data_IF_339376909644
#
_entry.id   IF_339376909644
#
_cell.length_a   1.000
_cell.length_b   1.000
_cell.length_c   1.000
_cell.angle_alpha   90.00
_cell.angle_beta   90.00
_cell.angle_gamma   90.00
#
_symmetry.space_group_name_H-M   'P 1'
#
loop_
_entity.id
_entity.type
_entity.pdbx_description
1 polymer ?
#
# COMPACT_ATOMS: atom_id res chain seq x y z
N UNK A 1 25.88 16.34 1.47
CA UNK A 1 25.83 15.11 0.60
C UNK A 1 24.71 14.17 1.64
N UNK A 2 23.35 13.94 1.63
CA UNK A 2 22.62 13.02 2.32
C UNK A 2 23.12 11.91 1.88
N UNK A 3 23.37 10.62 2.86
CA UNK A 3 24.09 9.24 2.35
C UNK A 3 23.07 8.25 3.67
N UNK A 4 22.06 8.20 4.11
CA UNK A 4 21.85 7.29 4.82
C UNK A 4 20.27 6.64 3.61
N UNK A 5 20.04 5.48 3.61
CA UNK A 5 18.85 4.52 2.85
C UNK A 5 18.24 3.89 4.00
N UNK A 6 17.05 3.76 4.12
CA UNK A 6 16.54 2.85 5.16
C UNK A 6 15.36 2.27 4.61
N UNK A 7 15.28 0.78 4.47
CA UNK A 7 13.67 0.32 4.60
C UNK A 7 12.99 -0.41 5.45
N UNK A 8 11.75 -0.56 5.70
CA UNK A 8 11.30 -1.80 6.79
C UNK A 8 9.95 -1.92 5.89
N UNK A 9 9.33 -3.10 6.42
CA UNK A 9 8.22 -3.31 6.01
C UNK A 9 7.16 -4.31 7.33
N UNK A 10 5.83 -4.54 7.19
CA UNK A 10 4.84 -5.66 7.94
C UNK A 10 5.13 -6.50 7.48
N UNK A 11 6.03 -7.58 6.45
CA UNK A 11 6.34 -8.75 6.70
C UNK A 11 8.12 -8.54 6.19
N UNK A 12 8.53 -9.78 6.47
CA UNK A 12 9.89 -9.77 6.49
C UNK A 12 10.69 -9.89 5.24
N UNK A 13 9.75 -10.52 3.87
CA UNK A 13 9.94 -10.51 2.54
C UNK A 13 9.78 -9.08 2.20
N UNK A 14 9.08 -8.48 2.46
CA UNK A 14 8.86 -7.25 2.00
C UNK A 14 9.76 -6.43 2.25
N UNK A 15 10.73 -6.52 3.75
CA UNK A 15 11.34 -5.47 4.12
C UNK A 15 12.71 -5.76 3.83
N UNK A 16 12.76 -7.27 3.39
CA UNK A 16 14.24 -7.31 3.03
C UNK A 16 14.55 -6.42 1.47
N UNK A 17 13.16 -7.08 0.59
CA UNK A 17 13.17 -7.10 -0.67
C UNK A 17 13.45 -5.23 -0.79
N UNK A 18 12.50 -4.50 -0.42
CA UNK A 18 12.79 -2.92 0.14
C UNK A 18 14.22 -2.45 0.40
N UNK A 19 14.59 -3.21 1.19
CA UNK A 19 16.26 -2.67 1.40
C UNK A 19 16.98 -3.12 0.48
N UNK A 20 16.48 -4.58 -0.38
CA UNK A 20 17.72 -4.61 -1.25
C UNK A 20 17.74 -3.67 -2.38
N UNK A 21 16.20 -3.13 -3.15
CA UNK A 21 16.42 -2.28 -4.06
C UNK A 21 16.98 -1.01 -3.92
N UNK A 22 17.02 -0.92 -2.07
CA UNK A 22 18.16 0.44 -1.79
C UNK A 22 19.60 0.10 -1.83
N UNK A 23 19.71 -0.47 -0.94
CA UNK A 23 21.39 -1.06 -1.61
C UNK A 23 21.59 -0.75 -3.10
N UNK A 24 20.74 -1.98 -3.83
CA UNK A 24 21.29 -1.18 -5.73
C UNK A 24 21.40 -0.20 -6.12
N UNK A 25 20.84 1.13 -5.18
CA UNK A 25 20.89 2.19 -5.93
C UNK A 25 19.61 2.59 -6.09
N UNK A 26 18.58 1.73 -5.96
CA UNK A 26 17.32 2.88 -6.01
C UNK A 26 16.61 3.42 -5.50
N UNK A 27 15.29 4.29 -5.94
CA UNK A 27 14.90 4.99 -5.27
C UNK A 27 13.84 3.97 -3.84
N UNK A 28 13.31 5.71 -3.06
CA UNK A 28 12.55 4.97 -2.07
C UNK A 28 10.70 4.40 -2.55
N UNK A 29 10.74 4.76 -3.89
CA UNK A 29 9.79 4.30 -4.92
C UNK A 29 9.86 2.85 -5.13
N UNK A 30 11.05 3.18 -5.87
CA UNK A 30 11.78 1.15 -6.26
C UNK A 30 11.55 0.43 -4.59
N UNK A 31 12.09 0.84 -3.70
CA UNK A 31 11.99 0.01 -2.33
C UNK A 31 10.53 -0.47 -2.49
N UNK A 32 9.63 0.42 -2.23
CA UNK A 32 8.42 0.02 -1.98
C UNK A 32 7.38 -1.07 -3.20
N UNK A 33 8.04 -0.86 -4.40
CA UNK A 33 7.66 -1.66 -5.34
C UNK A 33 7.82 -3.27 -5.46
N UNK A 34 9.25 -3.09 -4.74
CA UNK A 34 10.06 -4.54 -4.61
C UNK A 34 9.72 -4.93 -3.97
N UNK A 35 9.54 -4.26 -2.18
CA UNK A 35 8.78 -4.55 -0.99
C UNK A 35 7.25 -5.52 -1.05
N UNK A 36 6.38 -4.85 -2.03
CA UNK A 36 5.30 -5.21 -2.21
C UNK A 36 4.88 -6.23 -2.82
N UNK A 37 5.57 -6.51 -4.14
CA UNK A 37 5.90 -7.16 -4.91
C UNK A 37 6.89 -8.79 -4.78
N UNK A 38 7.49 -8.84 -3.53
CA UNK A 38 8.03 -9.35 -2.67
C UNK A 38 7.23 -10.05 -1.23
N UNK A 39 6.09 -9.07 -0.62
CA UNK A 39 5.25 -9.61 -0.06
C UNK A 39 3.88 -10.04 -1.15
N UNK A 40 3.60 -9.79 -2.42
CA UNK A 40 3.00 -10.86 -3.05
C UNK A 40 3.55 -11.89 -3.97
N UNK A 41 4.71 -12.35 -3.85
CA UNK A 41 5.64 -13.60 -4.10
C UNK A 41 5.07 -14.46 -3.14
N UNK A 42 5.29 -14.22 -1.92
CA UNK A 42 4.85 -14.89 -0.59
C UNK A 42 3.44 -15.49 -0.42
N UNK A 43 2.51 -14.48 -0.27
CA UNK A 43 1.21 -14.02 -0.40
C UNK A 43 0.04 -14.33 -1.38
N UNK A 44 -0.84 -15.39 -1.51
CA UNK A 44 -1.90 -15.25 -2.81
C UNK A 44 -2.86 -13.72 -3.01
N UNK A 45 -2.85 -13.47 -1.32
CA UNK A 45 -3.97 -12.34 -1.24
C UNK A 45 -3.20 -10.90 -1.22
N UNK A 46 -2.28 -10.85 -2.09
CA UNK A 46 -0.83 -9.45 -2.32
C UNK A 46 -0.92 -8.68 -3.64
N UNK A 47 -1.26 -9.26 -4.20
CA UNK A 47 -0.71 -8.96 -5.93
C UNK A 47 -1.54 -7.98 -6.59
N UNK A 48 -3.11 -8.37 -6.38
CA UNK A 48 -3.93 -6.81 -5.99
C UNK A 48 -4.96 -6.60 -5.57
N UNK A 49 -4.20 -6.72 -4.57
CA UNK A 49 -4.81 -6.24 -3.20
C UNK A 49 -4.61 -4.64 -3.55
N UNK A 50 -5.83 -4.05 -2.90
CA UNK A 50 -6.28 -2.02 -3.26
C UNK A 50 -5.14 -1.86 -2.26
N UNK A 51 -4.20 -0.39 -2.74
CA UNK A 51 -3.00 0.03 -1.73
C UNK A 51 -2.91 1.08 -2.47
N UNK A 52 -2.23 1.96 -1.44
CA UNK A 52 -2.23 3.48 -1.30
C UNK A 52 -0.77 3.56 -1.44
N UNK A 53 0.04 4.32 -1.72
CA UNK A 53 1.23 4.97 -1.74
C UNK A 53 1.42 6.33 -1.48
N UNK A 54 2.45 7.06 -0.93
CA UNK A 54 2.50 8.63 -0.33
C UNK A 54 3.98 8.88 -0.06
N UNK A 55 4.34 9.66 -1.06
CA UNK A 55 6.13 10.40 -1.17
C UNK A 55 6.18 11.36 -0.77
N UNK A 56 7.11 11.79 0.12
CA UNK A 56 7.37 13.09 0.37
C UNK A 56 8.92 13.46 0.05
N UNK A 57 9.04 14.61 -0.16
CA UNK A 57 10.80 15.06 -0.47
C UNK A 57 11.16 16.01 -0.64
N UNK A 58 12.52 16.21 -0.71
CA UNK A 58 13.07 17.59 -1.51
C UNK A 58 12.83 17.11 -3.34
N UNK A 59 12.55 18.34 -3.91
CA UNK A 59 12.02 17.81 -5.12
C UNK A 59 11.50 16.45 -5.85
N UNK A 60 10.54 16.11 -4.67
CA UNK A 60 9.75 15.36 -5.15
C UNK A 60 7.75 15.79 -5.04
N UNK A 61 8.01 16.77 -3.76
CA UNK A 61 6.48 17.75 -3.51
C UNK A 61 6.16 16.23 -2.46
N UNK A 62 4.93 16.68 -2.35
CA UNK A 62 3.93 15.39 -1.68
C UNK A 62 3.05 15.11 -2.26
N UNK A 63 2.89 13.77 -2.45
CA UNK A 63 2.23 13.14 -3.46
C UNK A 63 1.34 11.74 -2.87
N UNK A 64 0.24 11.62 -3.30
CA UNK A 64 -0.24 10.26 -3.23
C UNK A 64 -0.43 9.58 -5.01
N UNK A 65 -0.66 8.36 -4.25
CA UNK A 65 -0.54 7.01 -5.65
C UNK A 65 -2.18 6.28 -4.93
N UNK A 66 -2.94 6.27 -6.01
CA UNK A 66 -3.94 5.56 -5.57
C UNK A 66 -4.49 4.17 -6.21
N UNK A 67 -4.20 3.22 -5.61
CA UNK A 67 -4.50 1.62 -6.13
C UNK A 67 -5.40 1.57 -5.39
N UNK A 68 -6.67 1.76 -4.85
CA UNK A 68 -7.85 1.35 -4.50
C UNK A 68 -8.30 0.92 -5.09
N UNK A 69 -9.18 -0.20 -4.71
CA UNK A 69 -10.42 -0.80 -5.80
C UNK A 69 -11.30 -0.14 -5.93
N UNK A 70 -11.91 -0.32 -7.38
CA UNK A 70 -12.79 0.46 -7.73
C UNK A 70 -14.15 -0.77 -7.87
N UNK A 71 -15.06 0.25 -7.50
CA UNK A 71 -17.03 -0.63 -7.84
C UNK A 71 -16.92 -1.04 -8.92
N UNK A 72 -17.22 -2.63 -9.41
CA UNK A 72 -16.94 -3.33 -10.05
C UNK A 72 -18.85 -2.57 -11.48
N UNK A 73 -18.39 -3.47 -12.43
CA UNK A 73 -19.73 -3.33 -13.28
C UNK A 73 -19.96 -2.02 -14.36
N UNK A 74 -18.18 -1.57 -14.57
CA UNK A 74 -18.73 -0.35 -15.99
C UNK A 74 -19.37 -1.52 -17.02
N UNK A 75 -20.04 -0.86 -18.13
CA UNK A 75 -20.85 -1.13 -19.39
C UNK A 75 -21.82 -2.53 -18.80
N UNK A 76 -21.57 -2.68 -18.08
CA UNK A 76 -23.16 -4.10 -17.30
C UNK A 76 -24.28 -3.51 -17.14
N UNK A 77 -24.92 -4.13 -17.54
CA UNK A 77 -26.69 -3.83 -17.15
C UNK A 77 -26.85 -3.85 -15.81
N UNK A 78 -27.92 -3.28 -15.15
CA UNK A 78 -27.82 -3.14 -13.42
C UNK A 78 -28.69 -4.64 -13.42
N UNK A 79 -27.53 -5.32 -12.06
CA UNK A 79 -27.92 -6.54 -11.82
C UNK A 79 -29.37 -6.50 -10.77
N UNK A 80 -30.01 -7.82 -10.78
CA UNK A 80 -31.38 -7.46 -9.69
C UNK A 80 -30.61 -7.55 -7.97
N UNK A 81 -30.68 -6.89 -7.68
CA UNK A 81 -30.16 -6.86 -5.92
C UNK A 81 -30.68 -7.67 -5.32
N UNK A 82 -29.65 -8.25 -4.68
CA UNK A 82 -30.05 -9.37 -3.30
C UNK A 82 -30.74 -9.39 -2.34
N UNK A 83 -31.76 -10.42 -2.09
CA UNK A 83 -32.76 -9.98 -0.81
C UNK A 83 -32.12 -10.15 0.52
N UNK A 84 -31.39 -11.39 0.69
CA UNK A 84 -30.62 -10.92 1.69
C UNK A 84 -29.17 -11.09 1.82
N UNK A 85 -28.88 -11.34 2.95
CA UNK A 85 -26.51 -11.17 2.66
C UNK A 85 -26.10 -12.70 2.73
N UNK A 86 -26.90 -13.56 2.85
CA UNK A 86 -26.72 -15.11 3.23
C UNK A 86 -26.83 -15.41 1.19
N UNK A 87 -27.33 -15.04 0.75
CA UNK A 87 -27.56 -15.24 -0.67
C UNK A 87 -26.47 -14.29 -1.55
N UNK A 88 -25.61 -13.71 -1.04
CA UNK A 88 -24.63 -12.57 -2.15
C UNK A 88 -23.63 -13.91 -2.53
N UNK A 89 -23.48 -14.44 -3.44
CA UNK A 89 -22.26 -14.84 -3.75
C UNK A 89 -20.57 -13.97 -3.35
N UNK A 90 -19.60 -15.05 -3.45
CA UNK A 90 -18.40 -14.73 -3.31
C UNK A 90 -17.49 -13.49 -4.79
N UNK A 91 -18.32 -13.97 -5.59
CA UNK A 91 -17.56 -13.41 -6.68
C UNK A 91 -18.40 -12.43 -6.81
N UNK A 92 -19.54 -11.63 -5.92
CA UNK A 92 -20.35 -9.93 -6.09
C UNK A 92 -19.50 -9.51 -5.19
N UNK A 93 -18.59 -10.02 -4.36
CA UNK A 93 -17.93 -9.25 -3.61
C UNK A 93 -16.35 -8.84 -4.09
N UNK A 94 -16.12 -9.29 -5.47
CA UNK A 94 -14.72 -9.15 -5.79
C UNK A 94 -15.00 -7.75 -6.42
N UNK A 95 -14.02 -6.65 -6.24
CA UNK A 95 -13.78 -5.69 -7.13
C UNK A 95 -12.81 -5.58 -8.23
N UNK A 96 -12.74 -4.27 -8.74
CA UNK A 96 -11.73 -4.28 -9.99
C UNK A 96 -10.70 -4.25 -9.55
N UNK A 97 -9.79 -4.32 -9.49
CA UNK A 97 -8.04 -4.10 -9.14
C UNK A 97 -7.27 -3.15 -9.84
N UNK A 98 -7.24 -1.91 -9.07
CA UNK A 98 -6.21 -0.78 -9.30
C UNK A 98 -4.57 -0.85 -9.34
N UNK A 99 -4.16 -1.89 -8.11
CA UNK A 99 -2.82 -1.79 -7.95
C UNK A 99 -1.99 -1.70 -8.91
N UNK A 100 -1.90 -2.47 -9.96
CA UNK A 100 -1.00 -2.89 -10.72
C UNK A 100 -0.43 -1.79 -11.56
N UNK A 101 -1.86 -0.71 -12.26
CA UNK A 101 -1.50 0.78 -12.64
C UNK A 101 -0.92 1.65 -11.66
N UNK A 102 -1.64 1.24 -10.28
CA UNK A 102 -0.69 2.53 -9.45
C UNK A 102 0.51 1.90 -9.57
N UNK A 103 1.22 1.07 -9.36
CA UNK A 103 2.62 1.06 -9.48
C UNK A 103 3.30 1.16 -10.45
N UNK A 104 2.45 0.92 -11.34
CA UNK A 104 3.12 1.54 -12.58
C UNK A 104 3.37 3.13 -12.96
N UNK A 105 2.26 3.51 -12.50
CA UNK A 105 2.18 5.18 -12.05
C UNK A 105 3.26 5.31 -11.43
N UNK A 106 3.56 5.14 -10.14
CA UNK A 106 4.31 5.50 -8.90
C UNK A 106 5.74 4.99 -10.09
N UNK A 107 6.18 4.35 -10.24
CA UNK A 107 7.11 3.93 -11.24
C UNK A 107 7.74 4.88 -11.91
N UNK A 108 6.69 4.85 -12.88
CA UNK A 108 6.86 6.07 -14.10
C UNK A 108 7.00 7.81 -13.70
N UNK A 109 6.74 7.71 -12.49
CA UNK A 109 7.15 9.10 -11.91
C UNK A 109 8.64 9.37 -11.20
N UNK A 110 8.81 7.91 -10.38
CA UNK A 110 9.93 8.00 -9.13
C UNK A 110 10.58 6.60 -9.30
N UNK A 111 10.64 5.85 -10.03
CA UNK A 111 11.25 4.97 -10.53
C UNK A 111 12.67 5.16 -10.92
N UNK A 112 13.18 4.23 -10.74
CA UNK A 112 15.14 4.25 -11.20
C UNK A 112 15.54 3.28 -11.89
N UNK A 113 15.19 2.15 -10.64
CA UNK A 113 15.44 0.35 -11.65
C UNK A 113 14.74 -0.24 -12.30
N UNK A 114 14.59 -0.72 -12.74
CA UNK A 114 13.59 -1.32 -14.17
C UNK A 114 12.53 -2.46 -13.16
N UNK A 115 10.93 -1.89 -13.41
CA UNK A 115 10.17 -2.90 -12.93
C UNK A 115 10.53 -4.21 -13.15
N UNK A 116 11.20 -4.95 -14.49
CA UNK A 116 11.03 -6.38 -14.20
C UNK A 116 12.68 -6.77 -13.11
N UNK A 117 13.44 -6.13 -12.97
CA UNK A 117 14.58 -6.07 -12.17
C UNK A 117 13.79 -6.12 -10.43
N UNK A 118 12.87 -5.16 -10.06
CA UNK A 118 11.99 -4.65 -8.97
C UNK A 118 11.51 -6.08 -8.49
N UNK A 119 10.60 -6.85 -9.63
CA UNK A 119 9.91 -8.22 -9.15
C UNK A 119 10.89 -9.31 -8.95
N UNK A 120 12.15 -9.18 -9.58
CA UNK A 120 12.76 -10.55 -8.81
C UNK A 120 12.55 -11.10 -7.85
N UNK A 121 12.59 -10.79 -6.18
CA UNK A 121 12.25 -11.00 -5.16
C UNK A 121 10.81 -11.31 -5.13
N UNK A 122 9.58 -11.15 -5.80
CA UNK A 122 8.38 -11.38 -6.23
C UNK A 122 8.29 -12.69 -6.80
N UNK A 123 9.14 -12.84 -8.05
CA UNK A 123 9.18 -14.29 -8.62
C UNK A 123 9.78 -15.40 -7.61
N UNK A 124 11.71 -14.46 -6.81
CA UNK A 124 11.56 -16.22 -5.88
C UNK A 124 10.92 -16.29 -4.85
N UNK A 125 10.26 -15.66 -4.42
CA UNK A 125 9.29 -15.81 -3.39
C UNK A 125 8.28 -16.74 -3.17
N UNK A 126 7.83 -16.56 -4.96
CA UNK A 126 6.49 -17.50 -4.88
C UNK A 126 7.34 -18.59 -5.84
N UNK A 127 8.18 -18.67 -6.20
CA UNK A 127 8.53 -19.89 -6.28
C UNK A 127 9.16 -21.24 -5.28
N UNK A 128 9.70 -20.07 -4.19
CA UNK A 128 9.87 -20.83 -3.54
C UNK A 128 8.72 -21.55 -2.58
N UNK A 129 7.52 -20.62 -2.67
CA UNK A 129 6.37 -21.08 -1.92
C UNK A 129 5.82 -22.14 -3.34
N UNK A 130 6.07 -22.21 -3.74
CA UNK A 130 5.40 -23.54 -4.76
C UNK A 130 4.39 -22.61 -5.95
N UNK A 131 4.59 -22.10 -5.60
CA UNK A 131 3.02 -21.13 -6.48
C UNK A 131 3.88 -20.68 -8.48
N UNK A 132 3.87 -21.81 -9.16
CA UNK A 132 4.46 -21.00 -10.19
C UNK A 132 3.46 -20.00 -11.16
N UNK A 133 2.24 -20.47 -11.11
CA UNK A 133 1.60 -19.32 -11.73
C UNK A 133 1.72 -17.79 -11.74
N UNK A 134 1.83 -17.77 -10.09
CA UNK A 134 1.94 -16.24 -9.50
C UNK A 134 3.48 -16.20 -9.59
N UNK A 135 4.22 -17.05 -9.57
CA UNK A 135 5.61 -16.13 -10.07
C UNK A 135 5.35 -15.54 -11.37
N UNK A 136 5.16 -16.63 -12.63
CA UNK A 136 4.69 -16.07 -13.82
C UNK A 136 3.67 -14.94 -14.19
N UNK A 137 3.07 -14.99 -13.06
CA UNK A 137 2.15 -13.19 -13.37
C UNK A 137 2.96 -12.13 -12.57
N UNK A 138 3.82 -12.56 -11.52
CA UNK A 138 4.61 -11.69 -10.93
C UNK A 138 5.27 -11.22 -12.53
N UNK A 139 6.21 -11.90 -12.59
CA UNK A 139 7.06 -11.93 -14.29
C UNK A 139 6.39 -11.18 -14.78
N UNK A 140 5.25 -11.13 -15.60
CA UNK A 140 4.26 -10.21 -16.47
C UNK A 140 4.14 -9.06 -16.11
N UNK A 141 3.93 -8.65 -14.65
CA UNK A 141 3.74 -7.66 -14.21
C UNK A 141 4.86 -6.59 -14.12
N UNK A 142 6.17 -7.25 -13.99
CA UNK A 142 7.58 -6.84 -14.05
C UNK A 142 7.71 -6.49 -15.41
N UNK A 143 7.53 -7.20 -16.93
CA UNK A 143 7.56 -7.15 -18.21
C UNK A 143 6.30 -5.75 -18.64
N UNK A 144 4.93 -5.90 -18.20
CA UNK A 144 4.07 -4.96 -18.62
C UNK A 144 3.59 -4.41 -17.71
N UNK A 145 3.63 -4.21 -16.68
CA UNK A 145 3.44 -3.52 -15.30
C UNK A 145 1.66 -3.69 -15.18
N UNK A 146 0.71 -2.53 -15.19
CA UNK A 146 -0.41 -2.61 -15.32
C UNK A 146 -1.42 -3.11 -16.46
N UNK A 147 -0.61 -3.54 -17.73
CA UNK A 147 -1.13 -3.98 -19.11
C UNK A 147 -1.26 -5.09 -18.43
N UNK A 148 -0.89 -6.05 -17.96
CA UNK A 148 -0.87 -7.39 -17.63
C UNK A 148 -2.27 -7.48 -17.37
N UNK A 149 -3.44 -7.03 -16.98
CA UNK A 149 -4.68 -7.21 -16.07
C UNK A 149 -5.51 -7.19 -17.78
N UNK A 150 -5.22 -7.01 -18.93
CA UNK A 150 -5.52 -6.86 -20.05
C UNK A 150 -5.37 -8.27 -21.19
N UNK A 151 -4.22 -8.72 -20.15
CA UNK A 151 -3.47 -10.32 -20.65
C UNK A 151 -4.81 -11.23 -21.35
N UNK A 152 -5.13 -11.54 -21.99
CA UNK A 152 -6.11 -12.82 -22.42
C UNK A 152 -5.97 -13.49 -21.07
N UNK A 153 -5.19 -14.41 -20.86
CA UNK A 153 -5.28 -15.29 -19.77
C UNK A 153 -5.21 -14.92 -18.21
N UNK A 154 -5.29 -13.80 -17.96
CA UNK A 154 -5.54 -13.03 -16.68
C UNK A 154 -6.81 -12.23 -17.04
N UNK A 155 -7.25 -11.93 -17.86
CA UNK A 155 -8.26 -11.45 -17.63
C UNK A 155 -9.75 -11.98 -17.78
N UNK A 156 -9.45 -13.60 -18.77
CA UNK A 156 -10.25 -14.64 -18.34
C UNK A 156 -10.32 -15.39 -17.03
N UNK A 157 -9.76 -15.38 -16.32
CA UNK A 157 -9.14 -15.81 -15.18
C UNK A 157 -10.14 -15.03 -14.18
N UNK A 158 -9.18 -13.81 -13.85
CA UNK A 158 -10.85 -12.87 -12.99
C UNK A 158 -11.50 -12.80 -13.54
N UNK A 159 -12.25 -13.01 -14.62
CA UNK A 159 -13.60 -12.61 -14.74
C UNK A 159 -14.40 -13.65 -14.69
N UNK A 160 -13.84 -15.38 -14.76
CA UNK A 160 -14.16 -16.57 -14.41
C UNK A 160 -14.36 -16.77 -12.83
N UNK A 161 -13.63 -15.75 -12.47
CA UNK A 161 -13.72 -15.56 -10.59
C UNK A 161 -15.03 -14.21 -10.42
N UNK A 162 -15.05 -13.45 -10.86
CA UNK A 162 -15.59 -11.94 -10.23
C UNK A 162 -16.83 -11.90 -11.14
N UNK A 163 -17.04 -12.43 -12.28
CA UNK A 163 -17.89 -11.91 -13.62
C UNK A 163 -19.24 -12.24 -13.18
N UNK A 164 -20.18 -12.31 -14.36
CA UNK A 164 -21.33 -12.61 -14.05
C UNK A 164 -21.88 -14.11 -14.05
N UNK A 165 -21.01 -15.06 -14.64
CA UNK A 165 -20.89 -16.18 -15.01
C UNK A 165 -20.87 -16.75 -12.93
N UNK A 166 -19.80 -16.14 -12.33
CA UNK A 166 -19.56 -16.95 -11.21
C UNK A 166 -21.07 -15.79 -10.13
N UNK A 167 -21.79 -15.21 -10.64
CA UNK A 167 -22.61 -14.52 -9.82
C UNK A 167 -21.95 -13.01 -9.91
N UNK A 168 -20.72 -12.32 -10.26
CA UNK A 168 -20.26 -11.34 -9.59
C UNK A 168 -20.47 -10.25 -10.85
N UNK A 169 -20.03 -9.28 -11.01
CA UNK A 169 -20.60 -8.25 -11.75
C UNK A 169 -19.09 -7.72 -12.25
N UNK A 170 -17.88 -8.26 -12.20
CA UNK A 170 -16.33 -7.71 -12.61
C UNK A 170 -17.16 -7.92 -14.46
N UNK A 171 -16.43 -6.68 -15.18
CA UNK A 171 -15.87 -6.93 -16.79
C UNK A 171 -14.97 -6.39 -17.10
N UNK A 172 -14.95 -6.57 -18.71
CA UNK A 172 -13.44 -6.40 -19.29
C UNK A 172 -13.18 -5.40 -19.04
N UNK A 173 -14.69 -4.12 -19.52
CA UNK A 173 -13.89 -2.88 -18.93
C UNK A 173 -13.86 -2.08 -18.01
N UNK A 174 -13.96 -2.83 -16.74
CA UNK A 174 -13.71 -2.94 -15.58
C UNK A 174 -12.06 -2.92 -15.35
N UNK A 175 -11.02 -3.86 -16.04
CA UNK A 175 -9.92 -4.25 -15.79
C UNK A 175 -8.84 -3.19 -16.80
N UNK A 176 -9.76 -2.85 -18.02
CA UNK A 176 -9.74 -1.75 -18.92
C UNK A 176 -9.15 -0.31 -18.65
N UNK A 177 -10.11 0.12 -17.76
CA UNK A 177 -10.90 1.52 -18.03
C UNK A 177 -10.48 1.67 -16.61
N UNK A 178 -10.99 1.08 -15.47
CA UNK A 178 -10.30 1.21 -13.94
C UNK A 178 -8.66 1.92 -14.05
N UNK A 179 -7.98 3.03 -14.46
CA UNK A 179 -7.14 3.44 -14.38
C UNK A 179 -6.63 4.14 -12.82
N UNK A 180 -5.52 3.76 -12.35
CA UNK A 180 -5.43 4.22 -10.69
C UNK A 180 -4.86 6.04 -10.89
N UNK A 181 -4.96 6.70 -9.92
CA UNK A 181 -5.09 7.91 -9.67
C UNK A 181 -3.70 8.05 -9.11
N UNK A 182 -3.25 9.50 -9.90
CA UNK A 182 -2.32 10.65 -8.62
C UNK A 182 -2.86 11.86 -8.35
N UNK A 183 -2.38 12.17 -7.48
CA UNK A 183 -2.52 14.01 -6.46
C UNK A 183 -1.89 13.72 -5.74
N UNK A 184 -2.54 15.61 -5.39
CA UNK A 184 -1.84 16.08 -4.01
C UNK A 184 -2.11 15.02 -3.05
N UNK A 185 -0.66 14.92 -1.76
CA UNK A 185 -1.34 14.58 -0.52
C UNK A 185 -1.52 15.64 0.40
N UNK A 186 -2.43 15.10 1.40
CA UNK A 186 -3.04 16.30 2.48
C UNK A 186 -1.85 16.84 3.10
N UNK A 187 -1.45 17.98 3.11
CA UNK A 187 -0.43 18.58 4.00
C UNK A 187 -1.02 19.01 5.06
N UNK A 188 -0.20 19.27 6.33
CA UNK A 188 -0.74 20.01 7.32
C UNK A 188 0.26 20.64 7.94
N UNK A 189 0.51 22.02 8.39
CA UNK A 189 1.61 22.39 8.99
C UNK A 189 1.06 22.47 10.35
N UNK A 190 2.05 21.79 11.44
CA UNK A 190 1.75 21.79 12.89
C UNK A 190 2.96 22.95 13.47
N UNK A 191 1.98 23.74 14.26
CA UNK A 191 3.38 24.88 14.84
C UNK A 191 4.59 23.40 15.59
N UNK A 192 5.87 24.44 15.22
CA UNK A 192 6.87 24.05 16.28
C UNK A 192 6.66 23.78 17.93
N UNK A 193 7.62 23.75 18.63
CA UNK A 193 7.85 23.78 19.84
C UNK A 193 7.82 25.60 20.30
N UNK A 194 7.13 26.36 21.06
CA UNK A 194 7.39 27.46 21.43
C UNK A 194 8.02 28.25 21.55
N UNK A 195 9.76 27.35 21.47
CA UNK A 195 10.88 28.58 21.32
C UNK A 195 11.52 28.98 20.18
N UNK A 196 10.72 28.56 19.15
CA UNK A 196 10.84 28.97 17.67
C UNK A 196 11.70 27.81 16.99
N UNK A 197 11.28 26.71 17.24
CA UNK A 197 11.74 25.51 16.51
C UNK A 197 10.83 25.44 14.80
N UNK A 198 11.85 25.04 14.21
CA UNK A 198 10.98 24.30 12.55
C UNK A 198 9.42 24.10 12.61
N UNK A 199 8.69 24.49 11.59
CA UNK A 199 7.12 23.67 12.06
C UNK A 199 7.58 22.57 11.14
N UNK A 200 6.73 21.65 11.68
CA UNK A 200 6.39 20.42 11.42
C UNK A 200 5.08 20.13 10.26
N UNK A 201 5.58 19.55 8.54
CA UNK A 201 5.20 19.33 7.72
C UNK A 201 4.38 17.61 7.85
N UNK A 202 3.22 18.43 7.94
CA UNK A 202 2.77 16.32 8.34
C UNK A 202 2.29 15.90 6.89
N UNK A 203 2.62 14.74 5.93
CA UNK A 203 1.49 14.08 4.64
C UNK A 203 0.86 13.44 5.34
N UNK A 204 -0.11 13.60 4.42
CA UNK A 204 -0.95 12.10 4.62
C UNK A 204 -1.98 12.07 3.46
N UNK A 205 -2.82 10.27 2.87
CA UNK A 205 -3.76 10.63 2.23
C UNK A 205 -4.75 11.28 2.20
N UNK A 206 -5.27 12.14 1.14
CA UNK A 206 -6.44 12.47 1.52
C UNK A 206 -7.78 11.78 1.32
N UNK A 207 -7.62 10.32 1.26
CA UNK A 207 -8.57 9.58 0.63
C UNK A 207 -9.21 9.04 1.90
N UNK A 208 -10.58 8.92 2.68
CA UNK A 208 -10.97 8.23 3.66
C UNK A 208 -10.81 7.13 3.89
N UNK A 209 -10.45 6.86 5.05
CA UNK A 209 -10.79 5.51 5.71
C UNK A 209 -11.97 4.70 5.80
N UNK A 210 -12.14 3.48 5.15
CA UNK A 210 -13.49 2.96 5.26
C UNK A 210 -13.73 2.65 6.60
N UNK A 211 -15.16 2.94 7.14
CA UNK A 211 -15.62 2.25 8.77
C UNK A 211 -14.66 0.38 8.36
N UNK A 212 -15.08 -0.33 7.50
CA UNK A 212 -15.21 -1.45 7.40
C UNK A 212 -14.22 -1.76 6.86
N UNK A 213 -13.08 -1.40 6.54
CA UNK A 213 -11.34 -1.73 5.86
C UNK A 213 -11.07 -2.50 6.55
N UNK A 214 -10.33 -2.86 5.65
CA UNK A 214 -9.21 -4.30 6.15
C UNK A 214 -8.42 -3.43 6.86
N UNK A 215 -7.40 -4.28 7.88
CA UNK A 215 -6.21 -3.90 8.11
C UNK A 215 -5.06 -4.08 6.93
N UNK A 216 -4.58 -2.64 7.15
CA UNK A 216 -3.33 -2.51 5.78
C UNK A 216 -2.30 -3.28 6.69
N UNK A 217 -1.18 -3.14 6.00
CA UNK A 217 0.02 -3.98 6.30
C UNK A 217 0.98 -2.32 5.02
N UNK A 218 2.23 -2.44 5.75
CA UNK A 218 2.60 -1.42 4.96
C UNK A 218 4.78 -1.66 4.85
N UNK A 219 4.81 -0.86 4.06
CA UNK A 219 6.12 -0.69 3.29
C UNK A 219 6.22 0.68 3.35
N UNK A 220 7.58 1.42 4.37
CA UNK A 220 8.56 2.84 4.25
C UNK A 220 9.74 2.52 3.98
N UNK A 221 10.48 3.50 3.52
CA UNK A 221 11.69 3.50 2.69
C UNK A 221 11.90 4.90 2.71
N UNK A 222 13.36 5.17 2.97
CA UNK A 222 13.87 6.82 2.76
C UNK A 222 14.97 6.09 1.60
N UNK A 223 15.14 7.00 0.55
CA UNK A 223 16.66 6.85 -0.23
C UNK A 223 17.30 8.04 0.27
N UNK A 224 18.67 8.02 -1.02
CA UNK A 224 20.12 8.84 -0.07
C UNK A 224 19.34 10.31 -0.48
N UNK A 225 18.69 9.89 -1.52
CA UNK A 225 18.36 11.58 -2.78
C UNK A 225 17.41 12.31 -1.34
N UNK A 226 16.96 12.13 -0.49
CA UNK A 226 15.49 12.65 1.03
C UNK A 226 14.81 12.19 0.58
N UNK A 227 14.11 11.19 -0.81
CA UNK A 227 12.78 11.07 -0.79
C UNK A 227 12.54 9.80 0.23
N UNK A 228 11.26 9.88 0.69
CA UNK A 228 10.25 9.29 2.06
C UNK A 228 9.05 9.11 1.09
N UNK A 229 9.30 7.92 1.27
CA UNK A 229 8.01 6.85 0.78
C UNK A 229 7.04 6.01 1.82
N UNK A 230 6.19 6.18 1.84
CA UNK A 230 5.07 4.57 2.78
C UNK A 230 4.12 4.51 1.63
N UNK A 231 3.68 2.60 1.39
CA UNK A 231 2.80 2.30 1.00
C UNK A 231 1.93 1.39 1.96
N UNK A 232 0.72 1.77 2.45
CA UNK A 232 -0.34 1.03 2.58
C UNK A 232 -0.82 -0.15 1.80
N UNK A 233 -1.09 -1.21 1.98
CA UNK A 233 -1.66 -2.43 1.20
C UNK A 233 -2.83 -3.65 1.71
N UNK A 234 -3.79 -3.67 1.30
CA UNK A 234 -4.44 -4.48 2.44
C UNK A 234 -5.09 -5.86 1.66
N UNK A 235 -4.19 -6.80 2.07
CA UNK A 235 -4.30 -8.19 1.30
C UNK A 235 -5.62 -8.86 1.68
N UNK A 236 -5.96 -9.94 0.64
CA UNK A 236 -7.16 -10.67 0.94
C UNK A 236 -6.95 -11.89 2.00
N UNK A 237 -7.43 -11.74 3.09
CA UNK A 237 -7.53 -12.61 3.76
C UNK A 237 -8.70 -14.06 3.89
N UNK A 238 -9.22 -13.57 3.51
CA UNK A 238 -11.06 -14.23 2.95
C UNK A 238 -11.05 -13.68 1.48
N UNK A 239 -11.77 -14.74 0.60
CA UNK A 239 -11.61 -13.67 -0.52
C UNK A 239 -11.85 -15.34 -1.78
N UNK A 240 -12.05 -14.67 -3.22
CA UNK A 240 -12.33 -15.92 -4.25
C UNK A 240 -10.97 -16.39 -4.74
N UNK A 241 -10.73 -17.41 -4.81
CA UNK A 241 -9.40 -18.42 -5.00
C UNK A 241 -9.28 -17.91 -6.40
N UNK A 242 -8.51 -17.89 -7.47
CA UNK A 242 -8.34 -17.62 -8.52
C UNK A 242 -7.13 -18.18 -8.84
N UNK A 243 -7.65 -19.90 -8.98
CA UNK A 243 -6.63 -21.46 -9.27
C UNK A 243 -6.14 -20.76 -9.85
N UNK A 244 -5.83 -20.96 -11.37
CA UNK A 244 -5.30 -20.55 -12.95
C UNK A 244 -4.03 -18.96 -12.42
N UNK A 245 -4.24 -18.31 -11.26
CA UNK A 245 -3.03 -17.54 -10.68
C UNK A 245 -2.75 -17.69 -9.92
N UNK A 246 -2.83 -18.54 -8.93
CA UNK A 246 -2.50 -19.03 -7.77
C UNK A 246 -2.65 -17.50 -7.14
N UNK A 247 -3.72 -16.99 -7.04
CA UNK A 247 -3.93 -15.22 -6.35
C UNK A 247 -5.36 -15.68 -5.48
N UNK A 248 -5.50 -14.83 -4.42
CA UNK A 248 -6.72 -14.62 -3.68
C UNK A 248 -6.94 -12.92 -3.82
N UNK A 249 -8.43 -12.88 -4.31
CA UNK A 249 -9.16 -11.64 -4.74
C UNK A 249 -9.73 -11.13 -3.41
N UNK A 250 -9.81 -10.17 -2.73
CA UNK A 250 -10.58 -10.04 -1.77
C UNK A 250 -11.87 -9.37 -1.79
N UNK A 251 -12.70 -9.65 -0.77
CA UNK A 251 -13.99 -8.70 -0.66
C UNK A 251 -14.66 -7.54 -0.80
N UNK A 252 -13.97 -6.98 -1.37
CA UNK A 252 -13.54 -5.44 -1.85
C UNK A 252 -15.35 -4.81 -2.05
N UNK A 253 -15.62 -5.32 -3.02
CA UNK A 253 -16.87 -4.63 -3.88
C UNK A 253 -17.90 -4.83 -2.85
N UNK A 254 -19.01 -3.31 -3.20
CA UNK A 254 -20.13 -3.96 -2.16
C UNK A 254 -21.11 -4.15 -3.56
N UNK A 255 -21.86 -5.53 -2.94
CA UNK A 255 -22.95 -6.11 -3.17
C UNK A 255 -23.90 -5.46 -3.60
N UNK A 256 -24.91 -5.56 -4.89
CA UNK A 256 -26.41 -4.86 -5.41
C UNK A 256 -27.31 -5.53 -4.70
N UNK A 257 -27.59 -5.08 -3.38
CA UNK A 257 -28.99 -5.63 -2.74
C UNK A 257 -30.27 -5.23 -2.93
N UNK A 258 -30.99 -5.71 -2.76
CA UNK A 258 -33.02 -5.43 -3.39
C UNK A 258 -32.89 -3.76 -1.96
N UNK A 259 -33.59 -2.54 -2.53
CA UNK A 259 -34.04 -1.72 -1.79
C UNK A 259 -33.02 -0.86 -1.41
N UNK A 260 -31.43 -1.47 -1.58
CA UNK A 260 -30.40 -0.25 -1.16
C UNK A 260 -30.13 -0.03 -2.82
N UNK A 261 -29.28 1.57 -2.49
CA UNK A 261 -28.82 2.26 -3.73
C UNK A 261 -27.91 1.50 -3.93
N UNK A 262 -27.34 1.38 -4.77
CA UNK A 262 -26.20 0.79 -5.86
C UNK A 262 -24.75 1.56 -5.88
N UNK A 263 -24.09 1.46 -5.70
CA UNK A 263 -22.30 1.73 -5.33
C UNK A 263 -22.24 1.94 -7.00
N UNK A 264 -22.11 2.96 -7.69
CA UNK A 264 -21.79 3.34 -8.91
C UNK A 264 -20.71 2.70 -9.16
N UNK A 265 -20.71 1.79 -10.68
CA UNK A 265 -19.76 1.32 -10.94
C UNK A 265 -18.33 2.30 -11.22
N UNK A 266 -17.48 1.70 -11.24
CA UNK A 266 -15.99 2.73 -10.92
C UNK A 266 -16.06 3.52 -9.79
N UNK A 267 -16.77 3.84 -9.01
CA UNK A 267 -16.48 4.19 -7.84
C UNK A 267 -15.42 3.69 -6.89
N UNK A 268 -14.55 4.86 -6.76
CA UNK A 268 -13.42 4.14 -5.49
C UNK A 268 -13.86 3.53 -4.51
N UNK A 269 -13.58 2.64 -4.39
CA UNK A 269 -13.87 1.77 -2.38
C UNK A 269 -12.40 2.35 -1.81
N UNK A 270 -13.18 2.34 0.03
CA UNK A 270 -12.51 2.95 0.32
C UNK A 270 -11.57 1.78 1.38
N UNK A 271 -10.22 2.45 1.76
CA UNK A 271 -9.55 1.29 2.43
C UNK A 271 -8.82 2.03 3.71
N UNK A 272 -7.71 1.26 4.45
CA UNK A 272 -7.31 1.78 5.60
C UNK A 272 -5.93 2.21 5.05
N UNK A 273 -5.28 3.83 5.25
CA UNK A 273 -4.25 4.66 5.09
C UNK A 273 -3.29 4.76 6.24
N UNK A 274 -2.63 3.81 7.43
CA UNK A 274 -2.25 4.37 8.37
C UNK A 274 -0.79 4.37 7.76
N UNK A 275 -0.49 5.33 6.84
CA UNK A 275 0.38 6.35 6.73
C UNK A 275 0.94 7.18 6.74
N UNK A 276 1.68 7.80 6.74
CA UNK A 276 2.43 9.57 7.01
C UNK A 276 3.48 9.54 6.44
N UNK A 277 3.96 10.55 6.08
CA UNK A 277 5.33 11.41 6.16
C UNK A 277 5.26 12.40 7.04
N UNK A 278 6.04 12.81 8.02
CA UNK A 278 6.63 14.05 9.00
C UNK A 278 7.72 14.70 8.22
N UNK A 279 7.87 15.66 7.84
CA UNK A 279 9.03 16.05 7.69
C UNK A 279 9.56 17.70 9.14
N UNK A 280 10.84 17.97 9.55
CA UNK A 280 10.94 18.85 10.34
C UNK A 280 12.53 19.48 10.43
N UNK A 281 12.49 20.62 9.32
CA UNK A 281 14.02 20.77 9.51
C UNK A 281 14.45 19.56 8.86
N UNK A 282 15.98 19.11 9.44
CA UNK A 282 16.58 18.27 8.29
C UNK A 282 15.92 16.46 8.95
N UNK A 283 15.06 16.48 10.06
CA UNK A 283 14.49 15.18 10.23
C UNK A 283 13.26 14.92 9.10
N UNK A 284 12.99 13.72 9.03
CA UNK A 284 12.17 13.39 8.32
C UNK A 284 11.64 11.93 8.55
N UNK A 285 10.50 11.34 8.54
CA UNK A 285 10.12 9.84 9.05
C UNK A 285 9.09 9.68 7.70
N UNK A 286 9.24 8.78 6.94
CA UNK A 286 8.10 7.69 6.85
C UNK A 286 7.30 6.69 7.62
N UNK A 287 6.31 6.49 8.07
CA UNK A 287 5.83 6.16 9.43
C UNK A 287 4.60 5.05 9.02
N UNK A 288 4.29 4.31 9.55
CA UNK A 288 3.02 2.96 9.50
C UNK A 288 2.43 2.33 11.04
N UNK A 289 1.32 2.71 10.89
CA UNK A 289 0.98 2.06 11.97
C UNK A 289 -0.37 0.82 11.88
N UNK A 290 0.14 -0.30 12.00
CA UNK A 290 -0.68 -1.22 11.64
C UNK A 290 -2.16 -1.25 12.34
N UNK A 291 -2.93 -1.73 11.81
CA UNK A 291 -4.23 -2.28 12.46
C UNK A 291 -5.02 -0.47 12.25
N UNK A 292 -4.38 0.76 12.39
CA UNK A 292 -5.26 1.55 12.05
C UNK A 292 -6.22 1.84 11.05
N UNK A 293 -7.35 2.36 11.06
CA UNK A 293 -8.19 2.95 9.70
C UNK A 293 -7.12 4.12 9.05
N UNK A 294 -6.72 4.97 9.76
CA UNK A 294 -6.03 5.69 9.14
C UNK A 294 -5.32 6.49 10.01
N UNK A 295 -4.49 8.11 9.54
CA UNK A 295 -3.44 8.55 10.63
C UNK A 295 -4.31 10.26 10.77
N UNK A 296 -4.53 10.40 11.88
CA UNK A 296 -5.01 11.92 12.14
C UNK A 296 -3.77 12.79 12.74
N UNK A 297 -3.88 14.58 12.61
CA UNK A 297 -2.59 14.91 13.59
C UNK A 297 -2.48 14.90 14.81
N UNK A 298 -3.23 13.89 15.45
CA UNK A 298 -3.21 13.85 16.81
C UNK A 298 -2.29 12.18 17.19
N UNK A 299 -2.73 11.66 16.25
CA UNK A 299 -1.69 10.74 16.34
C UNK A 299 -0.28 10.19 16.39
N UNK A 300 0.21 11.68 15.33
CA UNK A 300 1.87 11.58 15.51
C UNK A 300 2.40 13.01 16.30
N UNK A 301 1.00 13.45 17.27
CA UNK A 301 1.77 14.36 18.15
C UNK A 301 2.94 14.42 18.82
N UNK A 302 3.00 12.90 19.23
CA UNK A 302 4.10 12.41 20.49
C UNK A 302 5.40 12.24 19.61
N UNK A 303 5.50 11.94 18.21
CA UNK A 303 6.61 12.18 17.52
C UNK A 303 7.02 13.42 16.73
N UNK A 304 6.38 14.82 16.99
CA UNK A 304 6.58 15.76 17.16
C UNK A 304 7.10 16.92 18.58
N UNK A 305 7.19 15.83 19.18
CA UNK A 305 7.57 16.54 20.32
C UNK A 305 9.55 16.22 19.94
N UNK A 306 10.26 17.13 20.99
CA UNK A 306 11.96 17.54 20.59
C UNK A 306 12.03 16.23 21.33
N UNK A 307 12.83 15.81 20.43
CA UNK A 307 13.96 14.67 21.31
C UNK A 307 14.42 14.92 21.73
N UNK A 308 14.95 14.67 23.09
CA UNK A 308 16.10 14.93 24.15
C UNK A 308 17.68 14.63 23.79
N UNK A 309 18.54 15.51 23.89
CA UNK A 309 19.93 15.17 22.57
C UNK A 309 20.59 14.24 24.46
N UNK A 310 20.08 14.06 25.38
CA UNK A 310 20.16 12.99 26.31
C UNK A 310 20.56 11.74 26.83
N UNK A 311 19.77 11.11 26.06
CA UNK A 311 20.26 9.66 26.09
C UNK A 311 20.13 8.96 24.70
N UNK A 312 20.33 9.98 23.64
CA UNK A 312 20.99 9.35 22.34
C UNK A 312 19.69 9.30 21.29
N UNK A 313 19.96 10.08 20.21
CA UNK A 313 18.45 10.11 19.03
C UNK A 313 17.81 8.77 19.01
N UNK A 314 18.28 8.06 18.56
CA UNK A 314 17.77 6.33 18.70
C UNK A 314 16.95 5.51 19.90
N UNK A 315 17.19 5.82 21.16
CA UNK A 315 16.49 5.85 22.26
C UNK A 315 15.18 6.25 22.58
N UNK A 316 15.45 7.48 22.07
CA UNK A 316 14.34 8.17 22.27
C UNK A 316 13.32 8.24 21.21
N UNK A 317 13.64 8.27 19.88
CA UNK A 317 12.78 7.41 18.44
C UNK A 317 12.24 6.48 19.01
N UNK A 318 12.56 5.54 19.20
CA UNK A 318 12.27 3.63 19.62
C UNK A 318 11.44 4.15 20.64
N UNK A 319 11.31 4.99 21.53
CA UNK A 319 10.74 4.95 22.76
C UNK A 319 9.39 5.64 22.13
N UNK A 320 9.58 6.59 21.77
CA UNK A 320 7.94 7.47 21.18
C UNK A 320 7.39 6.36 20.15
N UNK A 321 8.14 5.66 18.59
CA UNK A 321 7.52 4.86 18.38
C UNK A 321 6.64 3.51 19.18
N UNK A 322 7.06 3.43 20.43
CA UNK A 322 6.79 2.32 20.87
C UNK A 322 5.17 2.86 22.33
N UNK A 323 5.63 4.23 22.31
CA UNK A 323 4.87 5.02 23.10
C UNK A 323 3.20 5.28 22.08
N UNK A 324 3.60 5.73 21.24
CA UNK A 324 2.54 5.61 19.75
C UNK A 324 1.52 4.52 19.49
N UNK A 325 2.61 3.66 19.63
CA UNK A 325 1.85 2.36 19.48
C UNK A 325 1.43 1.59 20.10
N UNK A 326 1.09 2.05 21.64
CA UNK A 326 0.61 1.80 22.73
C UNK A 326 -0.94 2.27 22.74
N UNK A 327 -0.53 3.73 22.59
CA UNK A 327 -1.31 4.95 22.57
C UNK A 327 -2.46 4.71 21.51
N UNK A 328 -2.36 4.24 20.21
CA UNK A 328 -3.28 4.28 19.37
C UNK A 328 -3.20 2.67 19.46
N UNK A 329 -3.60 1.77 19.99
CA UNK A 329 -3.37 0.43 20.23
C UNK A 329 -3.26 -0.39 18.39
N UNK A 330 -1.99 0.05 18.20
CA UNK A 330 -1.69 -0.45 16.44
C UNK A 330 -0.86 -1.96 16.88
N UNK A 331 -1.21 -2.83 15.99
CA UNK A 331 -0.22 -3.84 16.27
C UNK A 331 1.21 -4.18 16.26
N UNK A 332 1.85 -2.77 15.26
CA UNK A 332 3.12 -2.51 15.21
C UNK A 332 3.27 -1.03 14.60
N UNK A 333 4.31 -0.48 14.91
CA UNK A 333 4.80 0.95 14.62
C UNK A 333 6.03 0.84 13.28
N UNK A 334 5.93 0.76 12.12
CA UNK A 334 7.05 1.16 11.66
C UNK A 334 7.54 2.25 10.77
N UNK A 335 9.11 2.65 11.24
CA UNK A 335 9.25 4.18 10.41
C UNK A 335 10.97 3.79 9.79
N UNK A 336 11.07 4.52 8.57
CA UNK A 336 12.14 5.10 8.07
C UNK A 336 12.31 6.49 8.21
N UNK A 337 13.54 6.44 8.93
CA UNK A 337 13.65 7.81 9.18
C UNK A 337 15.12 8.57 8.53
N UNK A 338 14.68 9.46 8.48
CA UNK A 338 16.82 10.56 8.24
C UNK A 338 16.59 11.81 9.30
N UNK A 339 18.02 11.99 9.64
CA UNK A 339 17.75 13.13 10.39
C UNK A 339 19.47 13.65 9.92
N UNK A 340 19.59 14.19 8.61
CA UNK A 340 20.20 14.80 7.76
C UNK A 340 21.51 14.29 7.27
N UNK A 341 22.05 13.44 8.65
CA UNK A 341 23.65 12.56 8.15
C UNK A 341 22.96 10.62 8.19
N UNK A 342 22.13 10.34 8.88
CA UNK A 342 22.09 9.04 8.87
C UNK A 342 20.15 8.56 8.62
N UNK A 343 20.10 7.94 8.27
CA UNK A 343 18.90 7.01 8.17
C UNK A 343 18.96 5.77 8.59
N UNK A 344 17.55 5.48 9.12
CA UNK A 344 17.82 4.25 10.14
C UNK A 344 15.98 3.78 10.06
N UNK A 345 16.04 2.14 9.60
CA UNK A 345 14.47 1.72 9.82
C UNK A 345 14.19 1.02 11.16
N UNK A 346 13.04 1.47 11.87
CA UNK A 346 12.47 1.07 12.93
C UNK A 346 11.17 -0.07 13.25
N UNK A 347 11.17 -0.88 13.80
CA UNK A 347 10.08 -1.40 14.50
C UNK A 347 9.73 -1.67 15.27
N UNK A 348 8.30 -1.17 15.79
CA UNK A 348 7.75 -1.51 17.33
C UNK A 348 7.16 -2.53 17.38
N UNK A 349 7.09 -3.72 18.08
CA UNK A 349 5.75 -4.63 18.11
C UNK A 349 6.22 -5.72 17.79
N UNK A 350 6.10 -7.02 17.81
CA UNK A 350 6.42 -8.30 17.73
C UNK A 350 6.28 -8.51 15.99
N UNK A 351 6.98 -8.93 15.25
CA UNK A 351 6.74 -10.04 14.09
C UNK A 351 5.97 -11.00 14.58
N UNK A 352 4.72 -11.70 14.58
CA UNK A 352 3.98 -12.91 14.94
C UNK A 352 3.94 -13.39 13.48
N UNK A 353 4.30 -14.23 13.25
CA UNK A 353 4.21 -15.27 11.83
C UNK A 353 2.38 -15.51 12.48
N UNK A 354 1.65 -14.83 12.04
CA UNK A 354 0.05 -15.12 11.75
C UNK A 354 0.46 -15.77 10.29
#
# INVERSE_FOLDING_TARGET
MIRGIAATASDGTAAEAAQNALTAGGSAADALIAGFLAAAGARPGVLLAPAIALVAGTGVGARVFDGRAAQPGLGAARPRGFVDAASVPHAARVAAPRTLGMLSLLHGYLGRTRMGELARNGILAATHAGATERAELIKQVGASGGATLQLRAVSRALLAAGGVIAGGTLTEDDLRENLPGSGDALTTELPGDPEGSDPITLVRSPFPAGAEARPAEIIVACDGRGMLAALAYAPARLGVIVAELEIELGHDAVPVRRGVPRTTPGTVLPMATPIAVLQRGRFAAAVGLERLPGIDNRTLTSLTERLTFETGWDASLETRLSELRLQTNARRALAAVRDGQNAKALIQGKITDD
#
